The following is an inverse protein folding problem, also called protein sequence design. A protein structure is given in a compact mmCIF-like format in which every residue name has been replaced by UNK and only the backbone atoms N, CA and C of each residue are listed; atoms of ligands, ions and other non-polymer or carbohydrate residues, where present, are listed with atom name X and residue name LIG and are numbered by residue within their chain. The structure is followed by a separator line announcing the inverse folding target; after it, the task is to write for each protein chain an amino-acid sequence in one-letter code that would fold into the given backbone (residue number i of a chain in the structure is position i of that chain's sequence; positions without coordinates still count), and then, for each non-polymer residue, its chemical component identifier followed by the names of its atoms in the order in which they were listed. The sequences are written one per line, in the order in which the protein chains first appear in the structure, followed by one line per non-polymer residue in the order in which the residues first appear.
data_IF_127020461242
#
_entry.id   IF_127020461242
#
_cell.length_a   1.000
_cell.length_b   1.000
_cell.length_c   1.000
_cell.angle_alpha   90.00
_cell.angle_beta   90.00
_cell.angle_gamma   90.00
#
_symmetry.space_group_name_H-M   'P 1'
#
loop_
_entity.id
_entity.type
_entity.pdbx_description
1 polymer ?
#
# COMPACT_ATOMS: atom_id res chain seq x y z
N UNK A 1 -20.54 19.33 -11.34
CA UNK A 1 -19.77 18.00 -11.45
C UNK A 1 -18.69 18.05 -10.60
N UNK A 2 -18.98 17.45 -9.54
CA UNK A 2 -17.96 16.78 -8.47
C UNK A 2 -16.41 16.70 -9.24
N UNK A 3 -15.21 16.82 -9.20
CA UNK A 3 -13.95 16.56 -9.89
C UNK A 3 -13.71 15.19 -9.05
N UNK A 4 -13.75 14.39 -9.76
CA UNK A 4 -13.58 12.67 -9.37
C UNK A 4 -11.63 12.93 -8.99
N UNK A 5 -11.31 12.83 -7.60
CA UNK A 5 -10.38 12.81 -7.49
C UNK A 5 -9.47 11.70 -8.40
N UNK A 6 -8.48 12.48 -8.73
CA UNK A 6 -7.43 11.34 -9.48
C UNK A 6 -6.83 10.66 -8.63
N UNK A 7 -6.51 9.64 -9.38
CA UNK A 7 -5.62 8.79 -8.13
C UNK A 7 -4.66 7.97 -8.51
N UNK A 8 -3.00 7.64 -8.12
CA UNK A 8 -2.21 7.00 -8.96
C UNK A 8 -2.27 6.07 -7.58
N UNK A 9 -1.46 4.39 -8.34
CA UNK A 9 -0.90 3.45 -7.98
C UNK A 9 0.75 3.77 -7.90
N UNK A 10 0.76 3.71 -6.84
CA UNK A 10 2.34 3.01 -6.53
C UNK A 10 2.43 1.79 -5.41
N UNK A 11 3.53 0.77 -6.26
CA UNK A 11 3.70 -0.48 -5.94
C UNK A 11 5.32 -0.28 -5.40
N UNK A 12 5.35 -0.24 -3.43
CA UNK A 12 5.96 -0.09 -2.83
C UNK A 12 7.15 -1.28 -2.97
N UNK A 13 8.55 -1.91 -2.98
CA UNK A 13 9.51 -2.59 -3.51
C UNK A 13 10.29 -2.37 -1.93
N UNK A 14 11.09 -0.99 -1.58
CA UNK A 14 11.82 -0.91 -0.83
C UNK A 14 11.56 0.60 -0.35
N UNK A 15 11.67 0.75 1.01
CA UNK A 15 11.63 1.88 1.73
C UNK A 15 11.97 3.50 1.37
N UNK A 16 14.00 3.05 1.01
CA UNK A 16 14.33 3.90 0.25
C UNK A 16 13.87 4.68 -0.73
N UNK A 17 13.59 3.90 -1.62
CA UNK A 17 13.29 4.01 -3.19
C UNK A 17 11.99 4.95 -3.21
N UNK A 18 10.44 3.95 -2.32
CA UNK A 18 9.41 4.88 -2.19
C UNK A 18 9.48 6.01 -1.63
N UNK A 19 10.61 6.49 0.05
CA UNK A 19 10.70 7.71 0.78
C UNK A 19 10.69 8.52 -0.78
N UNK A 20 11.97 8.16 -1.33
CA UNK A 20 12.55 9.44 -2.87
C UNK A 20 11.75 9.57 -2.97
N UNK A 21 10.78 8.74 -4.23
CA UNK A 21 9.58 8.88 -4.74
C UNK A 21 8.35 9.37 -3.95
N UNK A 22 8.03 9.72 -2.87
CA UNK A 22 6.79 10.37 -2.80
C UNK A 22 7.72 11.63 -1.91
N UNK A 23 9.08 11.70 -1.19
CA UNK A 23 9.09 13.21 -1.34
C UNK A 23 9.20 14.18 -2.73
N UNK A 24 9.33 13.50 -3.87
CA UNK A 24 9.47 14.58 -4.81
C UNK A 24 8.50 14.32 -5.34
N UNK A 25 7.48 13.79 -4.88
CA UNK A 25 5.50 14.14 -5.26
C UNK A 25 5.50 15.21 -5.51
N UNK A 26 4.62 16.16 -5.89
CA UNK A 26 4.19 17.48 -5.89
C UNK A 26 2.93 17.51 -6.58
N UNK A 27 2.07 16.34 -6.99
CA UNK A 27 0.97 16.38 -7.78
C UNK A 27 -0.08 16.70 -7.04
N UNK A 28 -0.40 18.03 -6.64
CA UNK A 28 -1.78 18.15 -4.94
C UNK A 28 -3.17 17.95 -5.64
N UNK A 29 -3.43 17.64 -7.33
CA UNK A 29 -4.70 17.29 -7.88
C UNK A 29 -4.73 16.00 -8.02
N UNK A 30 -3.60 14.89 -7.58
CA UNK A 30 -3.59 13.32 -7.56
C UNK A 30 -2.58 13.02 -5.94
N UNK A 31 -4.01 11.99 -5.37
CA UNK A 31 -3.48 11.28 -4.38
C UNK A 31 -3.21 9.72 -4.45
N UNK A 32 -1.99 9.32 -3.53
CA UNK A 32 -1.61 8.00 -3.77
C UNK A 32 -2.21 6.84 -3.24
N UNK A 33 -2.44 5.95 -3.80
CA UNK A 33 -2.68 4.73 -3.63
C UNK A 33 -1.54 4.16 -3.37
N UNK A 34 -1.27 3.60 -2.29
CA UNK A 34 -0.32 2.46 -2.04
C UNK A 34 -0.29 1.24 -1.97
N UNK A 35 0.29 0.53 -2.75
CA UNK A 35 0.42 -1.19 -2.43
C UNK A 35 1.60 -1.54 -2.75
N UNK A 36 1.89 -2.86 -2.43
CA UNK A 36 2.88 -3.79 -2.65
C UNK A 36 2.81 -4.13 -3.69
N UNK A 37 4.49 -4.75 -4.68
CA UNK A 37 4.50 -5.54 -6.00
C UNK A 37 3.81 -7.10 -5.58
N UNK A 38 3.56 -7.46 -6.93
CA UNK A 38 3.37 -9.03 -6.81
C UNK A 38 4.27 -9.82 -6.08
N UNK A 39 4.04 -10.71 -5.29
CA UNK A 39 5.21 -11.90 -5.39
C UNK A 39 5.84 -11.21 -3.91
N UNK A 40 5.45 -10.04 -3.70
CA UNK A 40 6.47 -9.13 -2.09
C UNK A 40 6.29 -9.82 -0.57
N UNK A 41 5.05 -10.20 -0.28
CA UNK A 41 4.91 -11.15 0.81
C UNK A 41 5.24 -12.27 0.75
N UNK A 42 5.53 -13.09 0.03
CA UNK A 42 6.41 -14.20 -0.19
C UNK A 42 8.17 -13.84 0.00
N UNK A 43 8.20 -12.97 -0.62
CA UNK A 43 9.71 -12.45 -0.43
C UNK A 43 9.92 -11.91 0.26
N UNK A 44 9.51 -11.24 1.61
CA UNK A 44 10.00 -10.34 2.44
C UNK A 44 9.04 -10.50 3.65
N UNK A 45 7.60 -11.80 3.62
CA UNK A 45 6.79 -11.63 4.62
C UNK A 45 5.84 -10.96 4.74
N UNK A 46 4.87 -10.74 4.92
CA UNK A 46 3.77 -9.92 4.86
C UNK A 46 3.71 -8.69 6.27
N UNK A 47 4.57 -9.75 7.09
CA UNK A 47 4.79 -8.25 7.99
C UNK A 47 5.94 -6.97 7.96
N UNK A 48 6.61 -7.41 6.76
CA UNK A 48 7.57 -6.70 6.66
C UNK A 48 6.49 -6.01 5.84
N UNK A 49 5.86 -5.76 4.88
CA UNK A 49 5.62 -5.49 3.42
C UNK A 49 4.31 -4.50 4.31
N UNK A 50 3.39 -5.04 5.44
CA UNK A 50 2.94 -3.85 6.30
C UNK A 50 3.57 -3.29 6.70
N UNK A 51 4.84 -2.87 7.32
CA UNK A 51 5.48 -2.28 7.89
C UNK A 51 5.76 -1.21 7.17
N UNK A 52 6.35 -1.22 6.08
CA UNK A 52 6.63 -0.71 4.75
C UNK A 52 5.27 0.09 4.65
N UNK A 53 4.14 -0.09 4.50
CA UNK A 53 3.10 0.41 4.37
C UNK A 53 2.49 1.25 4.86
N UNK A 54 2.70 1.04 6.28
CA UNK A 54 1.96 1.49 7.45
C UNK A 54 2.71 2.88 7.80
N UNK A 55 4.39 2.60 7.67
CA UNK A 55 5.22 3.73 8.16
C UNK A 55 4.79 4.60 6.91
N UNK A 56 4.99 4.46 5.90
CA UNK A 56 5.07 5.22 4.39
C UNK A 56 3.61 5.78 4.59
N UNK A 57 2.32 5.33 4.90
CA UNK A 57 1.15 5.83 4.64
C UNK A 57 1.18 6.89 6.08
N UNK A 58 1.52 6.89 7.28
CA UNK A 58 1.75 7.61 8.46
C UNK A 58 2.77 9.07 8.36
N UNK A 59 4.06 8.88 7.59
CA UNK A 59 4.82 9.61 7.16
C UNK A 59 4.57 10.85 5.61
N UNK A 60 3.47 10.32 5.39
CA UNK A 60 3.05 10.89 4.03
C UNK A 60 1.36 10.62 3.58
N UNK A 61 1.25 10.94 5.09
CA UNK A 61 -0.40 10.98 5.26
C UNK A 61 -1.25 12.21 4.33
N UNK A 62 -0.59 13.09 4.23
CA UNK A 62 -0.99 14.34 3.03
C UNK A 62 -0.81 13.75 2.05
N UNK A 63 -0.05 13.14 1.20
CA UNK A 63 -0.03 12.49 -0.25
C UNK A 63 -0.95 11.40 -0.35
N UNK A 64 -1.22 10.55 0.62
CA UNK A 64 -1.79 8.96 0.37
C UNK A 64 -3.17 9.18 0.70
N UNK A 65 -3.82 8.43 0.04
CA UNK A 65 -5.41 8.45 0.01
C UNK A 65 -5.86 7.47 0.89
N UNK A 66 -5.11 6.12 0.52
CA UNK A 66 -5.39 4.76 0.49
C UNK A 66 -4.06 3.57 0.55
N UNK A 67 -3.93 2.95 1.64
CA UNK A 67 -2.99 1.31 1.55
C UNK A 67 -3.39 0.58 0.96
N UNK A 68 -3.15 -0.44 0.18
CA UNK A 68 -3.75 -1.84 -0.07
C UNK A 68 -2.83 -2.64 0.43
N UNK A 69 -2.98 -3.89 0.66
CA UNK A 69 -2.03 -5.36 0.71
C UNK A 69 -2.14 -5.98 0.17
N UNK A 70 -1.84 -6.32 -1.02
CA UNK A 70 -2.34 -7.29 -2.15
C UNK A 70 -1.37 -8.50 -1.74
N UNK A 71 -2.34 -9.44 -1.02
CA UNK A 71 -2.09 -11.00 -0.06
C UNK A 71 -2.45 -11.88 -1.30
N UNK A 72 -1.78 -12.79 -1.43
CA UNK A 72 -1.85 -14.35 -2.62
C UNK A 72 -2.10 -15.37 -2.39
N UNK A 73 -1.67 -15.58 -1.16
CA UNK A 73 -2.13 -16.72 -0.12
C UNK A 73 -2.95 -16.66 0.66
N UNK A 74 -3.33 -18.02 1.85
CA UNK A 74 -4.51 -17.91 2.56
C UNK A 74 -3.85 -17.61 3.94
N UNK A 75 -2.62 -17.95 4.53
CA UNK A 75 -1.77 -17.57 5.64
C UNK A 75 -0.99 -16.45 5.35
N UNK A 76 -0.94 -15.73 4.40
CA UNK A 76 -0.13 -14.10 4.26
C UNK A 76 -1.75 -13.35 4.70
N UNK A 77 -3.07 -13.35 4.25
CA UNK A 77 -4.23 -13.06 4.18
C UNK A 77 -5.03 -13.75 6.04
N UNK A 78 -4.49 -14.10 6.47
CA UNK A 78 -4.71 -14.57 8.14
C UNK A 78 -4.00 -13.23 8.59
N UNK A 79 -2.71 -13.78 8.47
CA UNK A 79 -1.59 -13.06 9.28
C UNK A 79 -1.59 -11.66 9.07
N UNK A 80 -2.22 -10.84 7.94
CA UNK A 80 -2.23 -9.65 7.70
C UNK A 80 -3.40 -9.35 8.53
N UNK A 81 -4.73 -10.05 8.49
CA UNK A 81 -5.93 -9.92 9.23
C UNK A 81 -5.39 -9.57 10.67
N UNK A 82 -4.53 -10.62 11.12
CA UNK A 82 -4.80 -10.92 12.82
C UNK A 82 -3.86 -9.29 13.17
N UNK A 83 -2.79 -8.95 12.11
CA UNK A 83 -2.58 -7.59 12.77
C UNK A 83 -3.26 -6.33 13.07
N UNK A 84 -4.93 -6.48 12.81
CA UNK A 84 -5.30 -4.90 13.17
C UNK A 84 -5.27 -3.65 12.64
N UNK A 85 -4.50 -3.73 11.33
CA UNK A 85 -3.68 -2.40 10.84
C UNK A 85 -5.16 -1.58 10.33
N UNK A 86 -6.50 -0.85 10.71
CA UNK A 86 -6.80 0.14 9.96
C UNK A 86 -7.04 0.33 9.13
N UNK A 87 -5.67 1.26 8.55
CA UNK A 87 -5.10 2.00 7.74
C UNK A 87 -4.81 1.18 6.36
N UNK A 88 -4.73 -0.40 6.46
CA UNK A 88 -4.72 -1.31 5.36
C UNK A 88 -5.65 -2.32 5.25
N UNK A 89 -6.06 -1.37 3.59
CA UNK A 89 -6.91 -2.59 3.03
C UNK A 89 -6.07 -3.47 2.49
N UNK A 90 -6.57 -5.13 3.36
CA UNK A 90 -6.22 -5.85 2.82
C UNK A 90 -6.56 -6.76 1.95
N UNK A 91 -6.54 -7.06 0.50
CA UNK A 91 -6.91 -7.65 -0.76
C UNK A 91 -6.61 -8.90 -0.93
N UNK A 92 -6.96 -9.53 -0.91
CA UNK A 92 -6.69 -11.21 -1.58
C UNK A 92 -6.94 -10.82 -3.12
N UNK A 93 -6.14 -12.02 -3.86
CA UNK A 93 -5.53 -11.77 -5.45
C UNK A 93 -7.10 -12.78 -5.97
N UNK A 94 -7.21 -13.66 -5.21
CA UNK A 94 -8.32 -14.68 -5.61
C UNK A 94 -9.84 -14.06 -5.92
N UNK A 95 -10.07 -12.98 -4.93
CA UNK A 95 -11.30 -12.51 -5.52
C UNK A 95 -11.39 -11.68 -6.76
N UNK A 96 -11.02 -11.32 -7.66
CA UNK A 96 -10.60 -11.09 -8.58
C UNK A 96 -10.53 -12.10 -9.63
N UNK A 97 -11.91 -12.99 -10.09
CA UNK A 97 -11.82 -13.93 -11.24
C UNK A 97 -13.04 -14.12 -11.23
#
# INVERSE_FOLDING_TARGET
MKDAESFITYEVDNLEDSKHFLNNYNDTKKKIILTNTAGSCARYGVLVVCFFLDSLSREFQDKITMTKLLVEDYMSFISAKSLELPQITIVRKDYFN
#
